data_IF_309968849326
#
_entry.id   IF_309968849326
#
_cell.length_a   1.000
_cell.length_b   1.000
_cell.length_c   1.000
_cell.angle_alpha   90.00
_cell.angle_beta   90.00
_cell.angle_gamma   90.00
#
_symmetry.space_group_name_H-M   'P 1'
#
loop_
_entity.id
_entity.type
_entity.pdbx_description
1 polymer ?
#
# COMPACT_ATOMS: atom_id res chain seq x y z
N UNK A 1 8.48 31.87 9.94
CA UNK A 1 8.36 33.11 10.89
C UNK A 1 9.51 34.26 10.24
N UNK A 2 8.91 35.19 10.30
CA UNK A 2 9.55 36.59 9.98
C UNK A 2 9.53 37.24 11.13
N UNK A 3 10.64 37.96 11.44
CA UNK A 3 10.44 39.04 12.30
C UNK A 3 11.15 40.69 11.94
N UNK A 4 10.72 41.43 12.22
CA UNK A 4 11.25 42.74 11.73
C UNK A 4 12.40 43.04 12.81
N UNK A 5 13.18 44.18 11.97
CA UNK A 5 14.83 44.53 12.95
C UNK A 5 14.55 44.64 14.93
N UNK A 6 13.46 45.15 14.96
CA UNK A 6 12.85 45.11 16.39
C UNK A 6 12.55 43.76 17.35
N UNK A 7 12.45 42.52 16.50
CA UNK A 7 12.16 41.74 17.46
C UNK A 7 10.84 41.54 17.33
N UNK A 8 9.96 42.19 16.70
CA UNK A 8 8.53 41.98 16.45
C UNK A 8 8.31 40.75 15.53
N UNK A 9 7.30 39.57 15.43
CA UNK A 9 7.10 38.72 14.70
C UNK A 9 5.45 39.42 14.03
N UNK A 10 6.30 39.36 13.07
CA UNK A 10 5.57 39.94 11.47
C UNK A 10 4.82 39.33 10.83
N UNK A 11 5.43 38.03 11.21
CA UNK A 11 4.53 36.61 9.96
C UNK A 11 4.77 35.21 10.69
N UNK A 12 3.68 34.33 10.29
CA UNK A 12 4.10 32.84 10.70
C UNK A 12 3.67 32.16 9.57
N UNK A 13 3.85 31.25 9.29
CA UNK A 13 3.73 29.65 8.71
C UNK A 13 3.39 28.47 9.28
N UNK A 14 2.47 27.36 9.14
CA UNK A 14 2.50 26.22 9.52
C UNK A 14 3.32 25.44 9.16
N UNK A 15 4.18 24.86 9.97
CA UNK A 15 4.97 23.21 9.64
C UNK A 15 4.18 22.45 9.06
N UNK A 16 3.23 22.24 10.05
CA UNK A 16 2.62 20.95 9.39
C UNK A 16 1.45 21.05 8.65
N UNK A 17 0.61 22.35 8.06
CA UNK A 17 0.00 22.50 7.00
C UNK A 17 0.54 23.57 5.99
N UNK A 18 0.69 23.26 5.07
CA UNK A 18 1.11 23.89 3.70
C UNK A 18 -0.13 24.96 3.75
N UNK A 19 0.23 26.40 2.93
CA UNK A 19 -0.65 27.20 2.62
C UNK A 19 -1.48 28.06 3.95
N UNK A 20 -0.59 27.45 5.08
CA UNK A 20 -1.41 28.59 6.25
C UNK A 20 -0.39 29.95 6.70
N UNK A 21 -0.68 30.59 6.18
CA UNK A 21 0.59 31.89 6.42
C UNK A 21 -0.44 32.68 7.53
N UNK A 22 -0.03 33.44 8.25
CA UNK A 22 -0.48 34.54 9.39
C UNK A 22 0.45 35.67 8.68
N UNK A 23 -0.10 37.30 8.63
CA UNK A 23 0.87 38.26 8.67
C UNK A 23 0.40 39.18 10.03
N UNK A 24 1.21 40.08 10.06
CA UNK A 24 0.40 41.23 10.73
C UNK A 24 0.15 42.62 10.41
N UNK A 25 0.86 42.69 8.93
CA UNK A 25 0.32 43.61 8.29
C UNK A 25 -1.14 43.43 7.45
N UNK A 26 -1.50 44.75 6.97
CA UNK A 26 -2.26 44.81 6.15
C UNK A 26 -1.80 44.70 4.56
N UNK A 27 -1.28 43.45 4.47
CA UNK A 27 -1.18 43.47 2.90
C UNK A 27 -2.16 43.49 1.66
N UNK A 28 -3.40 43.81 1.82
CA UNK A 28 -4.24 44.13 0.94
C UNK A 28 -4.26 45.68 0.90
N UNK A 29 -3.84 46.30 1.58
CA UNK A 29 -3.54 48.11 1.36
C UNK A 29 -2.23 48.37 1.18
N UNK A 30 -1.16 47.85 0.61
CA UNK A 30 0.00 47.87 0.16
C UNK A 30 0.36 47.91 -1.50
N UNK A 31 0.93 48.41 -2.14
CA UNK A 31 1.22 48.25 -3.97
C UNK A 31 2.80 48.11 -3.72
N UNK A 32 3.04 46.31 -3.65
CA UNK A 32 4.41 46.54 -3.69
C UNK A 32 4.32 44.85 -4.70
N UNK A 33 5.62 44.27 -4.98
CA UNK A 33 5.71 42.95 -5.63
C UNK A 33 5.88 41.94 -4.76
N UNK A 34 6.06 42.20 -3.39
CA UNK A 34 6.03 41.27 -2.30
C UNK A 34 4.73 41.15 -2.01
N UNK A 35 3.77 41.86 -1.98
CA UNK A 35 2.47 42.05 -1.51
C UNK A 35 1.61 40.97 -2.48
N UNK A 36 1.64 41.43 -3.77
CA UNK A 36 1.66 40.56 -4.98
C UNK A 36 2.16 39.40 -5.29
N UNK A 37 3.15 39.33 -4.88
CA UNK A 37 3.76 37.55 -4.66
C UNK A 37 2.97 36.86 -3.31
N UNK A 38 2.67 37.30 -2.53
CA UNK A 38 1.86 36.65 -1.61
C UNK A 38 0.49 36.05 -1.54
N UNK A 39 -0.43 37.30 -2.23
CA UNK A 39 -1.89 36.81 -2.78
C UNK A 39 -1.64 35.39 -4.09
N UNK A 40 -0.43 35.99 -4.86
CA UNK A 40 -0.59 35.34 -6.00
C UNK A 40 -0.19 33.93 -5.56
N UNK A 41 0.74 33.42 -4.98
CA UNK A 41 1.09 32.17 -3.80
C UNK A 41 -0.38 31.60 -3.48
N UNK A 42 -1.01 32.42 -2.60
CA UNK A 42 -2.52 31.91 -2.52
C UNK A 42 -3.23 31.29 -2.93
N UNK A 43 -3.34 32.08 -4.59
CA UNK A 43 -4.01 32.04 -5.26
C UNK A 43 -4.08 30.82 -5.98
N UNK A 44 -2.58 30.42 -6.25
CA UNK A 44 -1.90 29.34 -7.15
C UNK A 44 -2.28 28.42 -6.18
N UNK A 45 -2.20 27.87 -4.87
CA UNK A 45 -2.37 27.40 -3.65
C UNK A 45 -3.54 26.58 -3.71
N UNK A 46 -4.41 27.58 -3.46
CA UNK A 46 -5.82 26.81 -3.91
C UNK A 46 -6.34 26.50 -5.07
N UNK A 47 -6.34 27.21 -6.45
CA UNK A 47 -5.93 26.59 -7.80
C UNK A 47 -5.64 25.28 -7.64
N UNK A 48 -3.99 25.18 -7.58
CA UNK A 48 -3.63 23.21 -7.09
C UNK A 48 -4.60 22.78 -6.44
N UNK A 49 -5.21 22.62 -5.29
CA UNK A 49 -5.66 22.18 -4.41
C UNK A 49 -7.28 22.23 -4.79
N UNK A 50 -7.55 22.80 -5.50
CA UNK A 50 -9.13 22.63 -6.35
C UNK A 50 -8.72 21.78 -7.59
N UNK A 51 -8.23 21.80 -8.31
CA UNK A 51 -7.29 21.08 -9.56
C UNK A 51 -7.24 19.97 -8.47
N UNK A 52 -6.08 19.49 -7.60
CA UNK A 52 -6.28 18.10 -7.25
C UNK A 52 -7.29 17.30 -7.10
N UNK A 53 -8.28 18.45 -6.11
CA UNK A 53 -9.75 17.61 -5.71
C UNK A 53 -10.37 17.04 -6.75
N UNK A 54 -10.86 17.97 -7.95
CA UNK A 54 -11.42 17.32 -9.39
C UNK A 54 -10.78 15.81 -9.76
N UNK A 55 -9.34 16.16 -10.17
CA UNK A 55 -8.40 14.84 -10.53
C UNK A 55 -8.99 13.75 -9.41
N UNK A 56 -9.29 13.88 -7.91
CA UNK A 56 -9.31 12.93 -7.35
C UNK A 56 -10.47 12.32 -6.87
N UNK A 57 -11.63 13.25 -7.61
CA UNK A 57 -12.71 12.84 -7.96
C UNK A 57 -13.95 12.29 -9.14
N UNK A 58 -12.75 12.72 -10.08
CA UNK A 58 -13.04 12.03 -11.19
C UNK A 58 -12.33 10.82 -11.88
N UNK A 59 -11.08 10.70 -10.89
CA UNK A 59 -10.49 9.29 -11.21
C UNK A 59 -10.61 8.64 -10.20
N UNK A 60 -10.31 6.58 -10.60
CA UNK A 60 -10.16 6.30 -9.24
C UNK A 60 -9.15 5.94 -8.98
N UNK A 61 -8.04 6.05 -7.98
CA UNK A 61 -6.83 6.08 -7.40
C UNK A 61 -6.74 5.06 -6.28
N UNK A 62 -5.59 4.18 -6.56
CA UNK A 62 -5.39 2.69 -6.20
C UNK A 62 -3.93 2.85 -6.06
N UNK A 63 -3.68 2.10 -4.15
CA UNK A 63 -2.55 2.12 -4.13
C UNK A 63 -2.18 0.35 -3.90
N UNK A 64 -1.57 0.49 -4.85
CA UNK A 64 -1.54 -1.20 -5.19
C UNK A 64 -0.66 -2.31 -4.46
N UNK A 65 -0.15 -1.62 -3.04
CA UNK A 65 0.85 -2.25 -2.20
C UNK A 65 0.66 -1.74 -0.76
N UNK A 66 -0.24 -2.36 0.32
CA UNK A 66 -0.26 -1.18 1.60
C UNK A 66 0.17 -2.60 2.54
N UNK A 67 1.29 -2.48 3.60
CA UNK A 67 1.67 -3.16 4.36
C UNK A 67 0.57 -3.36 5.86
N UNK A 68 -0.62 -2.01 6.00
CA UNK A 68 -1.20 -2.36 7.20
C UNK A 68 -1.50 -3.65 8.30
N UNK A 69 -1.22 -4.52 7.66
CA UNK A 69 -1.33 -5.72 7.92
C UNK A 69 -0.55 -6.44 8.83
N UNK A 70 0.57 -5.74 8.54
CA UNK A 70 1.81 -6.13 9.54
C UNK A 70 1.73 -5.93 10.81
N UNK A 71 0.87 -4.90 11.23
CA UNK A 71 0.33 -4.21 12.28
C UNK A 71 -0.41 -4.72 13.05
N UNK A 72 -1.35 -5.41 12.47
CA UNK A 72 -2.37 -6.29 13.29
C UNK A 72 -2.00 -6.67 14.41
N UNK A 73 -1.17 -6.75 14.63
CA UNK A 73 -0.11 -7.73 16.62
C UNK A 73 -0.28 -6.06 17.28
N UNK A 74 -0.65 -4.83 17.18
CA UNK A 74 -0.01 -3.89 17.38
C UNK A 74 -1.10 -2.73 18.29
N UNK A 75 -2.64 -3.62 17.84
CA UNK A 75 -3.21 -3.01 18.40
C UNK A 75 -3.86 -1.89 17.55
N UNK A 76 -3.97 -1.91 16.68
CA UNK A 76 -4.35 -0.34 15.18
C UNK A 76 -5.57 -0.58 15.00
N UNK A 77 -6.43 1.00 14.85
CA UNK A 77 -7.87 0.83 14.65
C UNK A 77 -7.78 1.55 13.18
N UNK A 78 -8.18 0.92 12.26
CA UNK A 78 -8.77 1.22 10.77
C UNK A 78 -9.67 2.05 10.56
N UNK A 79 -10.21 2.14 11.56
CA UNK A 79 -11.29 2.94 11.34
C UNK A 79 -11.80 4.13 11.78
N UNK A 80 -10.02 4.69 12.22
CA UNK A 80 -9.73 6.22 12.96
C UNK A 80 -8.19 6.54 12.99
N UNK A 81 -7.92 7.70 12.73
CA UNK A 81 -6.39 8.29 12.14
C UNK A 81 -5.98 7.63 13.68
N UNK A 82 -4.98 6.70 12.86
CA UNK A 82 -4.14 6.08 14.28
C UNK A 82 -2.97 6.14 13.38
N UNK A 83 -1.90 6.50 14.76
CA UNK A 83 -0.84 7.29 14.25
C UNK A 83 0.61 5.80 14.23
N UNK A 84 0.01 4.91 14.59
CA UNK A 84 0.79 3.07 14.48
C UNK A 84 0.71 2.99 12.68
N UNK A 85 -0.08 3.27 11.53
CA UNK A 85 -0.25 3.16 10.50
C UNK A 85 -0.08 4.43 9.65
N UNK A 86 0.14 4.06 8.22
CA UNK A 86 0.63 4.85 7.24
C UNK A 86 -0.66 5.06 6.49
N UNK A 87 -1.81 4.08 6.28
CA UNK A 87 -3.19 3.91 5.81
C UNK A 87 -3.88 3.33 6.45
N UNK A 88 -4.90 4.46 7.25
CA UNK A 88 -6.20 4.40 7.76
C UNK A 88 -7.48 4.87 7.22
N UNK A 89 -8.38 4.45 7.23
CA UNK A 89 -9.63 5.40 6.59
C UNK A 89 -10.09 6.38 6.13
N UNK A 90 -9.65 7.51 7.69
CA UNK A 90 -9.22 8.81 7.42
C UNK A 90 -8.13 9.06 6.24
N UNK A 91 -7.34 9.12 6.75
CA UNK A 91 -6.10 9.06 6.00
C UNK A 91 -6.45 9.00 4.39
N UNK A 92 -6.72 7.78 3.94
CA UNK A 92 -7.66 7.13 2.47
C UNK A 92 -8.46 8.41 2.10
N UNK A 93 -9.32 9.07 2.95
CA UNK A 93 -10.82 10.29 3.05
C UNK A 93 -9.48 11.38 2.27
N UNK A 94 -8.86 12.23 3.55
CA UNK A 94 -8.41 13.06 3.42
C UNK A 94 -7.60 13.29 2.12
N UNK A 95 -6.40 11.82 2.09
CA UNK A 95 -5.71 12.21 0.57
C UNK A 95 -6.46 11.87 -0.59
N UNK A 96 -7.22 11.58 -0.56
CA UNK A 96 -8.60 11.40 -1.77
C UNK A 96 -8.07 9.68 -2.00
N UNK A 97 -7.41 8.85 -1.62
CA UNK A 97 -7.02 7.57 -1.74
C UNK A 97 -8.50 6.56 -1.92
N UNK A 98 -8.98 6.04 -2.90
CA UNK A 98 -9.80 5.32 -2.86
C UNK A 98 -9.99 3.66 -3.02
N UNK A 99 -8.84 3.11 -2.98
CA UNK A 99 -8.32 1.94 -3.48
C UNK A 99 -7.13 2.19 -2.43
N UNK A 100 -6.97 0.34 -1.78
CA UNK A 100 -5.61 0.33 -1.49
C UNK A 100 -5.58 -1.27 -1.85
N UNK A 101 -4.70 -2.11 -2.14
CA UNK A 101 -4.35 -3.28 -1.63
C UNK A 101 -3.77 -3.68 -0.69
N UNK A 102 -4.36 -4.42 0.66
CA UNK A 102 -3.21 -4.87 1.93
C UNK A 102 -3.40 -5.89 1.58
N UNK A 103 -1.53 -6.63 1.95
CA UNK A 103 -1.00 -7.60 1.88
C UNK A 103 -1.06 -8.52 3.05
N UNK A 104 -1.16 -9.79 2.94
CA UNK A 104 -0.75 -11.12 3.85
C UNK A 104 1.07 -11.57 3.75
N UNK A 105 1.53 -10.19 4.65
CA UNK A 105 3.60 -10.44 3.84
C UNK A 105 3.69 -11.93 4.62
N UNK A 106 4.46 -12.26 3.88
CA UNK A 106 5.18 -13.35 4.50
C UNK A 106 6.56 -13.45 4.89
N UNK A 107 6.87 -13.64 5.80
CA UNK A 107 8.79 -13.36 5.71
C UNK A 107 8.86 -14.87 5.36
N UNK A 108 10.21 -14.72 4.87
CA UNK A 108 11.08 -15.86 4.15
C UNK A 108 11.66 -16.79 5.29
N UNK A 109 10.89 -17.45 6.07
CA UNK A 109 11.67 -17.76 7.48
C UNK A 109 11.91 -19.24 7.46
N UNK A 110 12.32 -20.00 6.52
CA UNK A 110 12.48 -21.86 5.95
C UNK A 110 12.00 -22.15 4.84
N UNK A 111 12.22 -23.34 4.21
CA UNK A 111 11.72 -23.87 3.29
C UNK A 111 11.45 -25.47 3.83
N UNK A 112 10.60 -25.99 2.95
CA UNK A 112 9.75 -27.22 3.03
C UNK A 112 8.55 -27.70 3.26
N UNK A 113 7.72 -28.40 3.29
CA UNK A 113 5.89 -28.30 3.67
C UNK A 113 5.75 -27.98 5.05
N UNK A 114 6.45 -28.21 5.98
CA UNK A 114 6.02 -27.48 7.46
C UNK A 114 6.25 -26.17 7.10
N UNK A 115 7.55 -25.47 6.48
CA UNK A 115 7.22 -23.96 6.58
C UNK A 115 6.33 -23.13 5.41
N UNK A 116 5.85 -24.22 4.62
CA UNK A 116 5.13 -23.66 3.49
C UNK A 116 3.11 -23.55 4.51
N UNK A 117 2.75 -24.82 4.89
CA UNK A 117 1.99 -25.21 5.82
C UNK A 117 2.15 -24.06 6.86
N UNK A 118 2.88 -23.36 7.40
CA UNK A 118 2.95 -22.42 8.31
C UNK A 118 2.19 -21.17 7.89
N UNK A 119 3.12 -20.80 6.45
CA UNK A 119 3.40 -19.59 5.54
C UNK A 119 1.53 -19.85 5.15
N UNK A 120 0.63 -20.82 4.85
CA UNK A 120 -0.34 -20.55 4.89
C UNK A 120 -1.01 -20.37 5.56
N UNK A 121 -1.47 -21.20 7.05
CA UNK A 121 -2.14 -20.72 8.18
C UNK A 121 -1.89 -19.30 8.38
N UNK A 122 -0.74 -18.67 8.12
CA UNK A 122 -0.55 -17.30 8.65
C UNK A 122 -1.36 -16.62 7.97
N UNK A 123 -1.09 -16.40 6.60
CA UNK A 123 -1.99 -16.01 5.10
C UNK A 123 -3.31 -15.94 5.44
N UNK A 124 -3.83 -16.78 6.03
CA UNK A 124 -5.68 -17.18 6.21
C UNK A 124 -5.56 -16.62 7.61
N UNK A 125 -4.99 -16.44 8.23
CA UNK A 125 -5.01 -15.60 9.64
C UNK A 125 -4.93 -14.25 9.21
N UNK A 126 -4.46 -13.66 8.59
CA UNK A 126 -4.05 -12.38 8.39
C UNK A 126 -5.28 -11.61 7.49
N UNK A 127 -5.44 -12.57 6.37
CA UNK A 127 -6.44 -12.37 5.33
C UNK A 127 -7.92 -11.93 6.61
N UNK A 128 -8.05 -13.16 7.34
CA UNK A 128 -9.60 -13.17 8.31
C UNK A 128 -9.26 -11.79 9.08
N UNK A 129 -8.66 -11.64 9.71
CA UNK A 129 -7.84 -10.17 10.24
C UNK A 129 -8.76 -8.51 9.14
N UNK A 130 -8.10 -8.92 8.11
CA UNK A 130 -8.11 -8.05 7.56
C UNK A 130 -9.59 -7.78 6.91
N UNK A 131 -10.52 -9.01 6.82
CA UNK A 131 -11.64 -9.41 6.56
C UNK A 131 -12.80 -8.61 7.73
N UNK A 132 -12.20 -9.07 9.28
CA UNK A 132 -12.78 -8.22 10.14
C UNK A 132 -12.47 -6.98 10.60
N UNK A 133 -11.32 -6.37 10.02
CA UNK A 133 -10.93 -4.71 9.98
C UNK A 133 -11.81 -4.11 9.32
N UNK A 134 -11.94 -4.40 7.89
CA UNK A 134 -13.01 -4.03 7.20
C UNK A 134 -14.34 -3.95 7.33
N UNK A 135 -14.62 -5.27 7.81
CA UNK A 135 -16.47 -5.05 8.30
C UNK A 135 -16.91 -4.28 9.14
N UNK A 136 -15.85 -3.74 10.07
CA UNK A 136 -15.94 -3.00 11.32
C UNK A 136 -15.99 -1.65 11.16
N UNK A 137 -15.63 -1.26 9.68
CA UNK A 137 -15.26 0.03 9.30
C UNK A 137 -16.64 0.65 8.55
N UNK A 138 -16.90 1.68 8.91
CA UNK A 138 -18.60 2.40 8.48
C UNK A 138 -18.03 2.83 6.59
N UNK A 139 -17.07 3.44 6.70
CA UNK A 139 -16.16 4.16 5.50
C UNK A 139 -15.34 3.02 4.53
N UNK A 140 -15.44 1.91 4.70
CA UNK A 140 -14.29 0.82 4.04
C UNK A 140 -15.45 -0.19 3.42
N UNK A 141 -14.78 -0.75 2.49
CA UNK A 141 -16.03 -2.29 2.07
C UNK A 141 -14.30 -2.72 1.23
N UNK A 142 -14.65 -4.39 0.97
CA UNK A 142 -14.02 -5.28 0.52
C UNK A 142 -14.23 -4.83 -1.02
N UNK A 143 -13.26 -5.13 -2.19
CA UNK A 143 -13.46 -5.06 -3.50
C UNK A 143 -12.67 -6.07 -3.83
N UNK A 144 -13.04 -6.44 -4.91
CA UNK A 144 -12.26 -7.91 -5.79
C UNK A 144 -12.14 -8.06 -7.12
N UNK A 145 -12.69 -6.77 -8.02
CA UNK A 145 -12.98 -6.77 -8.99
C UNK A 145 -12.77 -4.89 -9.37
N UNK A 146 -12.47 -4.64 -10.68
CA UNK A 146 -12.54 -3.69 -10.97
C UNK A 146 -14.39 -3.16 -10.94
N UNK A 147 -15.55 -3.59 -10.97
CA UNK A 147 -16.48 -3.29 -10.72
C UNK A 147 -17.01 -2.53 -9.57
N UNK A 148 -16.55 -3.92 -8.17
CA UNK A 148 -16.28 -3.19 -6.75
C UNK A 148 -15.89 -2.10 -6.86
N UNK A 149 -15.04 -2.01 -6.84
CA UNK A 149 -14.12 -0.70 -6.78
C UNK A 149 -15.07 0.66 -7.29
N UNK A 150 -15.52 0.68 -8.31
CA UNK A 150 -16.23 1.63 -9.18
C UNK A 150 -17.31 1.95 -8.14
N UNK A 151 -17.93 0.88 -7.70
CA UNK A 151 -19.50 0.64 -6.93
C UNK A 151 -18.92 1.35 -5.51
N UNK A 152 -17.93 1.27 -5.00
CA UNK A 152 -17.40 1.56 -3.66
C UNK A 152 -17.14 2.81 -3.80
N UNK A 153 -16.34 3.51 -4.99
CA UNK A 153 -15.98 5.07 -4.66
C UNK A 153 -17.47 5.87 -4.96
N UNK A 154 -18.42 5.56 -6.26
CA UNK A 154 -19.85 5.69 -6.05
C UNK A 154 -20.93 6.22 -4.63
N UNK A 155 -20.64 4.72 -3.88
CA UNK A 155 -20.93 5.30 -2.59
C UNK A 155 -20.33 5.62 -1.91
N UNK A 156 -19.40 6.28 -2.12
CA UNK A 156 -18.18 7.07 -1.06
C UNK A 156 -17.23 6.20 -0.07
N UNK A 157 -17.39 4.77 -0.82
CA UNK A 157 -16.44 4.82 0.49
C UNK A 157 -15.56 3.95 -0.41
N UNK A 158 -14.47 3.92 0.98
CA UNK A 158 -12.73 3.55 0.41
C UNK A 158 -13.12 2.04 0.52
N UNK A 159 -12.24 1.14 -0.95
CA UNK A 159 -12.14 -0.30 -0.96
C UNK A 159 -10.53 -0.67 -0.41
N UNK A 160 -10.63 -1.85 0.47
CA UNK A 160 -9.73 -2.91 -0.05
C UNK A 160 -9.68 -4.21 -0.22
N UNK A 161 -8.35 -4.38 -1.20
CA UNK A 161 -8.69 -5.46 -1.71
C UNK A 161 -7.51 -6.38 -1.34
N UNK A 162 -7.67 -7.31 -1.13
CA UNK A 162 -6.50 -8.61 -0.51
C UNK A 162 -5.61 -8.73 -1.08
N UNK A 163 -4.43 -8.72 -0.94
CA UNK A 163 -3.19 -9.26 -1.68
C UNK A 163 -2.14 -10.24 -0.77
N UNK A 164 -1.53 -10.97 -1.13
CA UNK A 164 -0.25 -12.01 -0.74
C UNK A 164 0.81 -11.40 -1.20
N UNK A 165 2.13 -11.38 -0.14
CA UNK A 165 3.46 -11.02 -0.36
C UNK A 165 4.21 -11.73 -0.22
N UNK A 166 5.04 -12.72 -0.75
CA UNK A 166 5.43 -13.82 -1.22
C UNK A 166 4.92 -15.13 -1.34
N UNK A 167 4.38 -15.30 -2.48
CA UNK A 167 3.49 -16.83 -2.82
C UNK A 167 3.64 -17.74 -1.91
N UNK A 168 5.17 -17.89 -1.13
CA UNK A 168 5.98 -19.11 -0.48
C UNK A 168 4.54 -19.79 0.53
N UNK A 169 3.27 -19.10 0.66
CA UNK A 169 2.10 -20.10 0.86
C UNK A 169 0.91 -20.75 0.02
N UNK A 170 2.17 -20.77 -1.29
CA UNK A 170 1.26 -21.85 -1.90
C UNK A 170 1.97 -22.81 -2.21
N UNK A 171 3.14 -22.90 -1.67
CA UNK A 171 3.75 -24.05 -1.13
C UNK A 171 4.21 -24.43 -2.78
N UNK A 172 4.07 -26.37 -3.07
CA UNK A 172 4.15 -27.12 -3.96
C UNK A 172 3.02 -27.87 -4.58
N UNK A 173 1.91 -27.17 -3.89
CA UNK A 173 0.65 -27.56 -4.06
C UNK A 173 -0.13 -26.42 -4.76
N UNK A 174 -0.56 -26.46 -6.40
CA UNK A 174 -1.68 -25.43 -6.87
C UNK A 174 -2.91 -25.19 -6.28
N UNK A 175 -3.56 -26.25 -6.22
CA UNK A 175 -5.06 -25.60 -5.17
C UNK A 175 -4.96 -25.11 -4.06
N UNK A 176 -3.59 -24.58 -4.06
CA UNK A 176 -3.39 -23.45 -2.99
C UNK A 176 -3.69 -21.69 -3.94
N UNK A 177 -3.11 -22.27 -5.43
CA UNK A 177 -3.74 -20.87 -5.66
C UNK A 177 -5.10 -20.63 -5.66
N UNK A 178 -6.10 -21.42 -5.97
CA UNK A 178 -7.04 -21.65 -6.21
C UNK A 178 -8.12 -21.06 -4.82
N UNK A 179 -7.21 -21.70 -4.08
CA UNK A 179 -7.74 -21.56 -2.19
C UNK A 179 -7.74 -19.94 -2.11
N UNK A 180 -6.50 -19.24 -2.28
CA UNK A 180 -6.36 -17.86 -1.76
C UNK A 180 -7.05 -17.40 -2.82
N UNK A 181 -7.61 -17.72 -4.16
CA UNK A 181 -8.10 -16.61 -4.92
C UNK A 181 -9.89 -16.69 -4.72
N UNK A 182 -9.87 -17.91 -3.79
CA UNK A 182 -11.72 -18.01 -3.49
C UNK A 182 -11.84 -17.23 -2.22
N UNK A 183 -10.65 -16.94 -1.52
CA UNK A 183 -10.42 -15.58 -0.79
C UNK A 183 -10.51 -14.67 -0.86
N UNK A 184 -10.43 -14.29 -2.04
CA UNK A 184 -10.73 -13.11 -2.85
C UNK A 184 -9.45 -11.92 -3.09
N UNK A 185 -8.02 -12.84 -2.46
CA UNK A 185 -6.80 -12.53 -3.09
C UNK A 185 -6.81 -12.65 -4.64
N UNK A 186 -6.23 -10.97 -4.91
CA UNK A 186 -6.25 -10.25 -5.93
C UNK A 186 -4.87 -10.25 -7.02
N UNK A 187 -3.91 -10.54 -6.48
CA UNK A 187 -2.54 -10.36 -6.60
C UNK A 187 -1.75 -11.39 -5.33
N UNK A 188 -0.86 -12.00 -5.87
CA UNK A 188 0.41 -12.35 -5.11
C UNK A 188 1.67 -12.26 -5.68
N UNK A 189 2.49 -11.52 -4.58
CA UNK A 189 3.83 -11.12 -4.95
C UNK A 189 4.70 -12.64 -5.29
N UNK A 190 5.65 -13.33 -6.41
CA UNK A 190 6.04 -14.60 -6.52
C UNK A 190 6.90 -14.37 -4.80
N UNK A 191 7.99 -14.21 -4.62
CA UNK A 191 8.87 -14.36 -3.53
C UNK A 191 8.95 -12.69 -3.02
N UNK A 192 9.51 -12.83 -1.91
CA UNK A 192 10.01 -11.34 -1.05
C UNK A 192 11.44 -11.59 -0.85
N UNK A 193 12.17 -11.49 0.42
CA UNK A 193 13.31 -11.77 0.49
C UNK A 193 13.83 -13.16 1.04
N UNK A 194 14.77 -13.42 0.18
CA UNK A 194 14.98 -15.24 0.25
C UNK A 194 14.19 -16.35 -1.15
N UNK A 195 14.91 -16.97 -1.59
CA UNK A 195 14.36 -17.42 -2.50
C UNK A 195 13.43 -18.68 -2.03
N UNK A 196 12.10 -19.14 -2.85
CA UNK A 196 10.95 -20.61 -2.13
C UNK A 196 11.30 -21.27 -3.67
N UNK A 197 9.99 -22.17 -3.38
CA UNK A 197 9.92 -22.74 -4.18
C UNK A 197 9.32 -22.63 -5.65
N UNK A 198 9.22 -21.20 -5.57
CA UNK A 198 8.36 -20.52 -7.10
C UNK A 198 9.68 -19.88 -7.76
N UNK A 199 10.55 -19.03 -6.92
CA UNK A 199 11.40 -18.28 -7.80
C UNK A 199 12.49 -17.57 -6.79
N UNK A 200 13.39 -17.42 -7.45
CA UNK A 200 14.72 -16.64 -7.11
C UNK A 200 14.56 -15.13 -6.79
N UNK A 201 14.71 -14.92 -5.57
CA UNK A 201 15.10 -13.11 -4.93
C UNK A 201 15.91 -12.60 -5.32
N UNK A 202 15.64 -11.26 -5.47
CA UNK A 202 16.99 -10.02 -5.84
C UNK A 202 17.29 -10.01 -4.37
N UNK A 203 16.78 -10.35 -3.56
CA UNK A 203 18.12 -10.26 -2.16
C UNK A 203 17.82 -11.76 -1.61
N UNK A 204 18.35 -12.34 -2.29
CA UNK A 204 18.92 -14.14 -1.23
C UNK A 204 19.19 -13.90 -0.26
N UNK A 205 18.68 -15.08 0.74
CA UNK A 205 19.22 -14.82 2.18
C UNK A 205 20.57 -15.54 2.47
N UNK A 206 21.61 -15.35 3.88
CA UNK A 206 22.18 -16.19 4.04
C UNK A 206 22.36 -17.55 3.33
N UNK A 207 21.17 -18.50 3.43
CA UNK A 207 21.28 -19.69 3.54
C UNK A 207 21.15 -20.09 1.97
N UNK A 208 20.49 -19.37 1.22
CA UNK A 208 20.70 -18.98 -0.42
C UNK A 208 22.03 -18.54 -0.91
N UNK A 209 22.56 -17.65 -0.37
CA UNK A 209 24.20 -17.13 -0.42
C UNK A 209 25.01 -18.38 -0.19
N UNK A 210 25.12 -18.94 0.65
CA UNK A 210 25.87 -20.38 1.19
C UNK A 210 25.48 -21.68 0.28
N UNK A 211 24.46 -21.99 0.24
CA UNK A 211 24.34 -22.75 -0.52
C UNK A 211 24.32 -22.63 -2.37
N UNK A 212 24.13 -21.99 -2.74
CA UNK A 212 24.40 -21.50 -4.34
C UNK A 212 25.31 -20.21 -4.36
N UNK A 213 26.36 -20.03 -4.16
CA UNK A 213 27.45 -19.23 -4.24
C UNK A 213 28.15 -18.80 -5.52
N UNK A 214 28.55 -19.88 -6.20
CA UNK A 214 28.59 -19.64 -7.75
C UNK A 214 27.38 -18.70 -8.56
N UNK A 215 26.25 -19.31 -8.14
CA UNK A 215 24.86 -18.43 -8.97
C UNK A 215 24.91 -16.97 -7.73
N UNK A 216 25.55 -16.34 -7.00
CA UNK A 216 25.26 -15.27 -5.90
C UNK A 216 23.92 -15.47 -5.11
N UNK A 217 23.87 -16.94 -4.79
CA UNK A 217 22.52 -17.01 -4.18
C UNK A 217 20.97 -17.42 -5.16
N UNK A 218 21.22 -17.33 -6.63
CA UNK A 218 19.89 -18.13 -7.34
C UNK A 218 19.95 -19.10 -7.38
N UNK A 219 18.72 -20.00 -6.96
CA UNK A 219 18.78 -21.18 -6.64
C UNK A 219 18.08 -21.92 -8.76
N UNK A 220 16.99 -21.15 -9.40
CA UNK A 220 16.35 -21.50 -10.44
C UNK A 220 16.89 -21.48 -11.48
N UNK A 221 17.84 -19.95 -11.51
CA UNK A 221 18.40 -18.94 -12.49
C UNK A 221 17.22 -18.10 -12.84
N UNK A 222 16.49 -17.53 -11.68
CA UNK A 222 15.21 -16.79 -11.75
C UNK A 222 13.85 -17.42 -11.33
N UNK A 223 13.06 -18.47 -12.25
CA UNK A 223 11.57 -18.95 -12.25
C UNK A 223 12.36 -20.38 -12.25
N UNK A 224 11.89 -20.84 -10.91
CA UNK A 224 11.34 -22.51 -11.39
C UNK A 224 10.79 -23.34 -12.31
N UNK A 225 11.01 -24.48 -12.62
CA UNK A 225 10.31 -24.71 -13.08
C UNK A 225 8.50 -24.87 -12.81
N UNK A 226 8.79 -24.98 -11.79
CA UNK A 226 7.24 -25.24 -10.95
C UNK A 226 6.08 -23.93 -11.52
N UNK A 227 6.94 -22.86 -11.41
CA UNK A 227 6.15 -21.26 -11.57
C UNK A 227 5.94 -21.18 -12.69
N UNK A 228 5.61 -21.69 -13.77
CA UNK A 228 5.10 -22.15 -15.15
C UNK A 228 4.09 -22.18 -14.86
N UNK A 229 3.62 -23.22 -14.41
CA UNK A 229 1.98 -24.01 -13.35
C UNK A 229 1.35 -23.16 -12.15
N UNK A 230 2.63 -22.08 -11.69
CA UNK A 230 1.73 -21.24 -10.49
C UNK A 230 1.26 -20.08 -11.57
N UNK A 231 2.40 -19.67 -12.53
CA UNK A 231 1.72 -18.31 -13.50
C UNK A 231 0.48 -18.91 -14.38
N UNK A 232 0.46 -20.06 -14.88
CA UNK A 232 -0.62 -20.76 -15.64
C UNK A 232 -1.99 -20.74 -14.66
N UNK A 233 -1.88 -21.33 -13.37
CA UNK A 233 -2.69 -21.62 -12.45
C UNK A 233 -3.71 -19.88 -11.62
N UNK A 234 -3.02 -19.06 -12.02
CA UNK A 234 -3.28 -18.06 -11.93
C UNK A 234 -4.03 -17.08 -12.39
N UNK A 235 -3.35 -16.92 -13.81
CA UNK A 235 -4.44 -16.77 -14.39
C UNK A 235 -5.53 -17.01 -15.05
N UNK A 236 -5.64 -18.72 -14.67
CA UNK A 236 -6.99 -19.66 -14.78
C UNK A 236 -8.16 -18.68 -13.82
N UNK A 237 -7.10 -18.75 -12.77
CA UNK A 237 -8.21 -18.33 -11.45
C UNK A 237 -8.37 -16.88 -11.68
N UNK A 238 -7.42 -15.99 -12.34
CA UNK A 238 -8.01 -14.42 -12.55
C UNK A 238 -7.33 -14.01 -11.37
N UNK A 239 -5.91 -14.70 -10.53
CA UNK A 239 -5.47 -13.49 -9.69
C UNK A 239 -4.06 -13.37 -10.47
N UNK A 240 -3.62 -11.89 -10.39
CA UNK A 240 -2.69 -11.12 -11.18
C UNK A 240 -1.33 -11.75 -10.34
N UNK A 241 -0.15 -11.71 -10.88
CA UNK A 241 1.20 -11.95 -10.77
C UNK A 241 2.02 -10.96 -10.71
N UNK A 242 2.18 -10.62 -9.43
CA UNK A 242 3.14 -9.75 -9.03
C UNK A 242 4.65 -10.41 -9.43
N UNK A 243 6.00 -9.73 -10.15
CA UNK A 243 7.09 -9.84 -9.83
C UNK A 243 7.89 -9.33 -8.69
N UNK A 244 7.69 -8.27 -8.12
CA UNK A 244 8.06 -7.64 -7.34
C UNK A 244 9.20 -8.46 -6.42
N UNK A 245 10.74 -8.12 -6.04
CA UNK A 245 11.45 -8.77 -5.55
C UNK A 245 11.94 -10.10 -5.90
N UNK A 246 11.64 -10.57 -7.03
CA UNK A 246 12.07 -11.26 -7.97
C UNK A 246 13.56 -11.17 -8.51
N UNK A 247 14.45 -12.11 -8.85
CA UNK A 247 15.78 -11.85 -9.65
C UNK A 247 15.44 -11.97 -10.57
#
# INVERSE_FOLDING_TARGET
TATAPDGIVEAVESSERKSIIGVQWHPECLDGDDTRALFTHFVNEAQNYRRARRWHAAYLTLDSHCDTPMFFDQDINFNRRDPKILVDSHKMVEGGLDASIMVAYLAQNGRGEAANLEAMRKANTILDRLYNMVEACPQARMAFSPADLLANKQAGLRSVMPGIENAFAFGTDLANVEHFRRRGVVYATLCHNGNNDICDSARPNKDDLARYAERKGGEHGGLSEFVRSVVREMNRVGMMVDLSHGA
#
